data_IF_530219560629
#
_entry.id   IF_530219560629
#
_cell.length_a   1.000
_cell.length_b   1.000
_cell.length_c   1.000
_cell.angle_alpha   90.00
_cell.angle_beta   90.00
_cell.angle_gamma   90.00
#
_symmetry.space_group_name_H-M   'P 1'
#
loop_
_entity.id
_entity.type
_entity.pdbx_description
1 polymer ?
#
# COMPACT_ATOMS: atom_id res chain seq x y z
N UNK A 1 -9.34 -3.75 -11.06
CA UNK A 1 -8.17 -2.84 -11.42
C UNK A 1 -7.29 -3.36 -12.08
N UNK A 2 -6.51 -2.51 -13.30
CA UNK A 2 -5.56 -2.81 -13.81
C UNK A 2 -3.88 -2.84 -13.23
N UNK A 3 -4.11 -4.16 -12.93
CA UNK A 3 -2.52 -4.23 -11.71
C UNK A 3 -1.04 -4.64 -13.18
N UNK A 4 -0.40 -4.00 -12.68
CA UNK A 4 1.02 -3.92 -13.07
C UNK A 4 1.66 -4.76 -12.05
N UNK A 5 2.63 -5.89 -12.42
CA UNK A 5 4.24 -6.42 -11.14
C UNK A 5 5.33 -5.93 -11.93
N UNK A 6 5.67 -5.57 -11.22
CA UNK A 6 7.32 -5.52 -11.31
C UNK A 6 8.23 -6.17 -10.46
N UNK A 7 8.98 -6.87 -10.62
CA UNK A 7 10.09 -7.73 -10.18
C UNK A 7 11.60 -7.53 -9.88
N UNK A 8 11.64 -7.10 -8.49
CA UNK A 8 12.84 -6.89 -8.19
C UNK A 8 13.87 -8.34 -7.74
N UNK A 9 14.48 -8.97 -8.83
CA UNK A 9 14.66 -10.33 -8.67
C UNK A 9 16.40 -10.17 -7.36
N UNK A 10 17.17 -9.03 -7.38
CA UNK A 10 18.05 -8.96 -6.19
C UNK A 10 17.71 -8.52 -5.22
N UNK A 11 16.42 -7.69 -4.61
CA UNK A 11 16.04 -7.74 -3.62
C UNK A 11 14.89 -8.54 -2.93
N UNK A 12 14.99 -9.23 -3.82
CA UNK A 12 13.58 -10.57 -3.32
C UNK A 12 12.49 -10.59 -3.53
N UNK A 13 12.22 -9.03 -4.19
CA UNK A 13 10.52 -8.87 -4.10
C UNK A 13 9.92 -8.80 -5.39
N UNK A 14 8.54 -9.24 -5.24
CA UNK A 14 7.50 -8.15 -6.32
C UNK A 14 6.68 -7.24 -5.65
N UNK A 15 6.22 -6.40 -6.69
CA UNK A 15 5.74 -5.10 -6.43
C UNK A 15 4.66 -4.61 -7.30
N UNK A 16 2.92 -4.89 -6.71
CA UNK A 16 1.53 -4.96 -7.67
C UNK A 16 2.00 -3.44 -7.39
N UNK A 17 1.81 -2.62 -8.54
CA UNK A 17 0.64 -1.28 -8.73
C UNK A 17 -0.12 -0.99 -9.43
N UNK A 18 -1.05 0.01 -9.07
CA UNK A 18 -2.50 0.33 -10.34
C UNK A 18 -2.18 2.20 -9.86
N UNK A 19 -2.20 2.78 -10.80
CA UNK A 19 -2.04 4.30 -10.76
C UNK A 19 -3.73 4.73 -11.68
N UNK A 20 -4.20 5.93 -10.89
CA UNK A 20 -4.91 7.30 -11.56
C UNK A 20 -4.96 8.24 -11.24
N UNK A 21 -4.95 9.04 -12.80
CA UNK A 21 -4.70 10.62 -12.86
C UNK A 21 -5.96 10.87 -12.08
N UNK A 22 -6.22 11.89 -10.80
CA UNK A 22 -7.12 12.42 -9.96
C UNK A 22 -7.48 13.82 -10.89
N UNK A 23 -9.12 14.31 -9.91
CA UNK A 23 -9.35 16.04 -10.60
C UNK A 23 -8.80 16.79 -10.75
N UNK A 24 -7.81 16.97 -9.71
CA UNK A 24 -7.00 17.79 -9.49
C UNK A 24 -5.89 18.18 -10.62
N UNK A 25 -5.87 16.70 -11.36
CA UNK A 25 -4.05 16.67 -12.46
C UNK A 25 -3.50 16.31 -11.28
N UNK A 26 -3.57 16.06 -10.38
CA UNK A 26 -2.19 15.11 -9.93
C UNK A 26 -2.56 13.13 -10.18
N UNK A 27 -1.70 12.22 -9.79
CA UNK A 27 -1.32 11.35 -10.03
C UNK A 27 -1.31 10.60 -9.04
N UNK A 28 -2.76 9.40 -8.24
CA UNK A 28 -2.11 8.76 -7.20
C UNK A 28 -1.80 7.15 -7.50
N UNK A 29 -0.99 6.75 -7.56
CA UNK A 29 -0.37 5.58 -7.66
C UNK A 29 -0.11 4.62 -6.09
N UNK A 30 -0.81 3.45 -6.26
CA UNK A 30 -0.70 2.42 -5.13
C UNK A 30 -0.08 1.16 -5.32
N UNK A 31 0.76 1.00 -4.79
CA UNK A 31 1.69 -0.03 -4.75
C UNK A 31 1.71 -0.97 -3.31
N UNK A 32 1.80 -2.86 -3.73
CA UNK A 32 1.83 -3.30 -2.78
C UNK A 32 2.93 -4.45 -3.11
N UNK A 33 3.77 -4.02 -1.88
CA UNK A 33 5.35 -4.25 -1.98
C UNK A 33 5.32 -5.92 -0.85
N UNK A 34 5.84 -7.28 -1.88
CA UNK A 34 5.52 -8.00 -1.07
C UNK A 34 6.87 -8.11 -0.25
N UNK A 35 7.14 -8.82 0.82
CA UNK A 35 8.38 -9.36 1.71
C UNK A 35 7.43 -10.10 2.00
N UNK A 36 8.68 -11.62 2.26
CA UNK A 36 8.59 -12.89 3.04
C UNK A 36 9.72 -12.19 4.42
N UNK A 37 9.39 -12.81 5.34
CA UNK A 37 10.08 -12.55 6.76
C UNK A 37 10.60 -14.21 7.06
N UNK A 38 11.62 -14.05 7.08
CA UNK A 38 12.54 -14.89 7.13
C UNK A 38 12.07 -15.96 7.38
N UNK A 39 11.48 -15.74 8.72
CA UNK A 39 10.84 -16.67 10.53
C UNK A 39 9.32 -16.81 10.05
N UNK A 40 8.51 -16.25 8.85
CA UNK A 40 7.32 -16.38 8.75
C UNK A 40 6.91 -17.08 7.37
N UNK A 41 5.96 -17.90 7.47
CA UNK A 41 5.55 -18.43 6.40
C UNK A 41 4.28 -17.69 5.66
N UNK A 42 4.28 -16.82 6.41
CA UNK A 42 3.20 -15.65 5.94
C UNK A 42 3.78 -14.34 4.62
N UNK A 43 3.11 -14.39 3.21
CA UNK A 43 4.09 -13.24 2.69
C UNK A 43 2.83 -12.20 2.80
N UNK A 44 4.05 -11.11 3.16
CA UNK A 44 3.14 -9.62 3.75
C UNK A 44 3.69 -8.37 2.05
N UNK A 45 2.65 -8.02 2.43
CA UNK A 45 2.33 -7.05 1.41
C UNK A 45 2.27 -5.35 1.92
N UNK A 46 3.22 -4.35 1.90
CA UNK A 46 3.21 -3.27 2.51
C UNK A 46 2.79 -2.24 1.25
N UNK A 47 1.74 -1.91 1.98
CA UNK A 47 1.05 -0.90 0.84
C UNK A 47 1.18 0.30 0.89
N UNK A 48 1.67 1.21 0.19
CA UNK A 48 2.20 2.22 -0.43
C UNK A 48 1.21 3.42 -1.04
N UNK A 49 0.73 4.40 -0.66
CA UNK A 49 0.07 5.54 -1.30
C UNK A 49 0.97 6.99 -1.76
N UNK A 50 1.45 7.23 -2.96
CA UNK A 50 2.22 8.20 -3.62
C UNK A 50 0.54 8.88 -4.89
N UNK A 51 1.00 10.52 -3.82
CA UNK A 51 -0.29 11.54 -4.81
C UNK A 51 1.21 12.46 -5.14
N UNK A 52 0.93 12.13 -6.45
CA UNK A 52 2.37 13.53 -6.75
C UNK A 52 1.61 14.19 -8.37
N UNK A 53 2.15 15.54 -8.69
CA UNK A 53 2.41 15.73 -9.85
C UNK A 53 3.16 15.30 -11.22
N UNK A 54 2.42 14.40 -12.20
CA UNK A 54 3.54 14.21 -13.24
C UNK A 54 4.23 14.80 -13.76
N UNK A 55 6.02 14.57 -13.08
CA UNK A 55 7.26 14.68 -13.76
C UNK A 55 8.29 14.68 -13.19
N UNK A 56 8.43 13.55 -12.48
CA UNK A 56 9.80 12.84 -11.87
C UNK A 56 8.87 11.17 -12.19
N UNK A 57 9.38 10.61 -12.82
CA UNK A 57 9.76 9.36 -13.35
C UNK A 57 9.86 8.91 -11.86
N UNK A 58 8.39 8.17 -11.16
CA UNK A 58 8.85 7.63 -9.72
C UNK A 58 9.18 6.48 -9.61
N UNK A 59 10.71 6.95 -9.33
CA UNK A 59 11.70 5.70 -9.42
C UNK A 59 11.55 4.96 -8.06
N UNK A 60 11.55 3.78 -8.37
CA UNK A 60 11.48 3.09 -6.74
C UNK A 60 12.41 3.81 -5.65
N UNK A 61 13.05 4.24 -5.37
CA UNK A 61 13.91 5.09 -4.38
C UNK A 61 12.34 6.58 -4.01
N UNK A 62 11.87 6.58 -4.76
CA UNK A 62 11.10 7.81 -4.14
C UNK A 62 9.59 7.78 -3.22
N UNK A 63 9.74 6.01 -3.23
CA UNK A 63 8.96 5.58 -2.48
C UNK A 63 9.13 5.60 -0.80
N UNK A 64 10.13 5.76 -0.63
CA UNK A 64 10.57 6.21 0.89
C UNK A 64 11.55 7.19 0.99
N UNK A 65 12.01 8.36 0.17
CA UNK A 65 11.73 9.94 0.69
C UNK A 65 10.53 10.16 1.17
N UNK A 66 10.35 10.89 2.24
CA UNK A 66 9.41 11.14 3.38
C UNK A 66 9.33 12.80 2.70
N UNK A 67 9.35 12.88 1.62
CA UNK A 67 8.85 14.32 0.90
C UNK A 67 7.45 14.41 -0.14
N UNK A 68 6.76 13.41 0.03
CA UNK A 68 5.52 13.64 -0.47
C UNK A 68 4.49 15.22 -0.45
N UNK A 69 5.03 15.62 -1.68
CA UNK A 69 4.17 17.41 -1.32
C UNK A 69 2.88 17.21 -1.71
N UNK A 70 2.27 16.10 -2.06
CA UNK A 70 0.81 16.30 -2.65
C UNK A 70 -0.19 16.45 -1.61
N UNK A 71 -0.81 17.83 -1.60
CA UNK A 71 -2.55 18.11 -0.91
C UNK A 71 -3.32 16.56 -0.85
N UNK A 72 -3.15 16.00 0.09
CA UNK A 72 -3.62 14.30 0.12
C UNK A 72 -5.49 14.64 -0.25
N UNK A 73 -6.00 14.42 -1.46
CA UNK A 73 -7.37 14.48 -1.84
C UNK A 73 -7.47 13.43 -1.34
N UNK A 74 -9.05 13.34 -0.85
CA UNK A 74 -10.06 12.70 -0.48
C UNK A 74 -10.10 11.45 -1.47
N UNK A 75 -10.13 12.30 -2.98
CA UNK A 75 -10.05 11.08 -4.22
C UNK A 75 -8.66 9.87 -4.05
N UNK A 76 -7.97 10.60 -3.58
CA UNK A 76 -6.72 9.16 -3.96
C UNK A 76 -6.97 8.35 -2.57
N UNK A 77 -7.47 8.81 -1.03
CA UNK A 77 -8.06 7.65 -0.07
C UNK A 77 -8.88 6.82 -0.87
N UNK A 78 -10.05 7.24 -1.15
CA UNK A 78 -10.67 6.40 -2.02
C UNK A 78 -10.33 5.15 -2.75
N UNK A 79 -9.65 6.09 -3.81
CA UNK A 79 -8.72 5.19 -4.55
C UNK A 79 -7.73 3.83 -3.97
N UNK A 80 -7.13 4.61 -2.69
CA UNK A 80 -6.60 3.52 -2.23
C UNK A 80 -7.15 2.45 -1.40
N UNK A 81 -8.12 2.73 -0.62
CA UNK A 81 -9.37 1.95 -0.60
C UNK A 81 -9.87 1.01 -1.59
N UNK A 82 -10.21 1.41 -2.73
CA UNK A 82 -10.89 0.22 -3.44
C UNK A 82 -9.57 -0.46 -4.14
N UNK A 83 -8.41 0.21 -4.64
CA UNK A 83 -7.27 -0.88 -4.84
C UNK A 83 -7.02 -2.08 -3.46
N UNK A 84 -7.13 -1.55 -2.12
CA UNK A 84 -6.84 -2.67 -1.26
C UNK A 84 -7.94 -3.97 -1.68
N UNK A 85 -9.38 -3.46 -2.32
CA UNK A 85 -10.60 -4.32 -1.95
C UNK A 85 -10.11 -5.02 -3.09
N UNK A 86 -9.92 -4.35 -4.23
CA UNK A 86 -9.74 -4.92 -5.64
C UNK A 86 -8.59 -6.28 -5.50
N UNK A 87 -7.60 -5.50 -5.06
CA UNK A 87 -6.12 -6.68 -4.74
C UNK A 87 -6.68 -8.21 -4.48
N UNK A 88 -7.21 -7.42 -3.35
CA UNK A 88 -7.75 -8.77 -2.24
C UNK A 88 -8.58 -9.80 -2.88
N UNK A 89 -9.18 -9.21 -3.82
CA UNK A 89 -10.26 -9.87 -4.48
C UNK A 89 -10.03 -10.48 -5.66
N UNK A 90 -8.61 -9.89 -6.76
CA UNK A 90 -8.17 -10.42 -7.86
C UNK A 90 -6.82 -11.44 -7.16
N UNK A 91 -6.12 -11.19 -6.30
CA UNK A 91 -5.01 -12.28 -5.84
C UNK A 91 -5.02 -13.37 -6.14
N UNK A 92 -4.46 -14.15 -6.85
CA UNK A 92 -4.65 -15.64 -7.15
C UNK A 92 -3.34 -16.36 -6.32
N UNK A 93 -2.36 -15.79 -5.96
CA UNK A 93 -1.04 -16.18 -5.13
C UNK A 93 -1.12 -16.96 -3.89
N UNK A 94 -0.72 -17.22 -3.07
CA UNK A 94 -0.92 -18.23 -1.93
C UNK A 94 -1.69 -17.24 -1.43
N UNK A 95 -2.69 -18.38 -0.28
CA UNK A 95 -3.75 -17.84 0.52
C UNK A 95 -3.40 -16.81 1.86
N UNK A 96 -1.86 -17.42 2.61
CA UNK A 96 -1.37 -16.90 3.87
C UNK A 96 -0.62 -15.98 3.15
N UNK A 97 -1.69 -14.70 3.38
CA UNK A 97 -1.05 -13.55 3.19
C UNK A 97 -1.24 -12.22 4.44
N UNK A 98 -0.77 -11.40 4.54
CA UNK A 98 -0.94 -9.60 5.43
C UNK A 98 -1.11 -8.43 4.50
N UNK A 99 -1.87 -8.12 4.55
CA UNK A 99 -1.84 -6.64 3.61
C UNK A 99 -1.31 -5.47 5.16
N UNK A 100 -0.25 -4.75 4.89
CA UNK A 100 0.19 -3.87 5.82
C UNK A 100 0.15 -2.38 5.30
N UNK A 101 -0.58 -1.63 6.51
CA UNK A 101 -0.77 -0.29 6.00
C UNK A 101 0.04 0.57 7.01
N UNK A 102 1.32 1.14 6.83
CA UNK A 102 2.20 2.03 7.80
C UNK A 102 2.00 3.90 7.31
N UNK A 103 2.67 4.38 8.23
CA UNK A 103 3.04 5.79 7.63
C UNK A 103 3.36 6.40 8.80
N UNK A 104 4.07 7.31 8.23
CA UNK A 104 5.25 8.55 9.06
C UNK A 104 3.93 9.45 9.63
N UNK A 105 2.82 10.31 9.02
CA UNK A 105 1.80 10.91 9.37
C UNK A 105 1.07 10.28 9.93
N UNK A 106 0.96 11.11 11.31
CA UNK A 106 -0.10 10.48 12.33
C UNK A 106 -1.77 11.36 12.14
N UNK A 107 -1.81 12.10 11.11
CA UNK A 107 -3.18 12.26 10.94
C UNK A 107 -3.62 11.11 9.83
N UNK A 108 -3.32 10.66 9.28
CA UNK A 108 -3.07 9.81 7.95
C UNK A 108 -3.66 8.25 9.07
N UNK A 109 -2.35 7.91 10.05
CA UNK A 109 -2.87 7.29 11.06
C UNK A 109 -4.32 6.65 11.60
N UNK A 110 -4.57 8.17 12.27
CA UNK A 110 -5.88 8.19 13.42
C UNK A 110 -7.20 7.83 11.82
N UNK A 111 -7.14 8.04 11.22
CA UNK A 111 -8.34 8.23 10.05
C UNK A 111 -8.01 6.11 9.38
N UNK A 112 -6.80 5.62 9.33
CA UNK A 112 -6.75 4.32 9.28
C UNK A 112 -7.42 3.36 10.41
N UNK A 113 -6.82 4.12 11.55
CA UNK A 113 -7.09 3.48 12.80
C UNK A 113 -9.05 3.43 12.72
N UNK A 114 -9.64 4.35 12.36
CA UNK A 114 -10.86 4.82 12.07
C UNK A 114 -11.47 3.94 11.47
N UNK A 115 -10.94 3.55 9.58
CA UNK A 115 -12.17 3.00 8.75
C UNK A 115 -11.38 1.80 8.77
N UNK A 116 -10.19 1.56 9.27
CA UNK A 116 -9.76 0.55 8.44
C UNK A 116 -10.31 -1.36 9.23
N UNK A 117 -10.74 -0.81 10.03
CA UNK A 117 -11.24 -1.81 11.54
C UNK A 117 -12.45 -2.44 10.60
N UNK A 118 -12.75 -1.79 9.80
CA UNK A 118 -14.29 -1.95 9.02
C UNK A 118 -14.00 -3.01 8.28
N UNK A 119 -13.05 -3.03 7.38
CA UNK A 119 -12.22 -3.60 6.32
C UNK A 119 -11.29 -4.98 6.95
N UNK A 120 -11.48 -5.48 7.84
CA UNK A 120 -10.91 -6.66 8.84
C UNK A 120 -9.36 -6.04 9.35
N UNK A 121 -8.83 -5.04 9.26
CA UNK A 121 -7.57 -4.70 9.96
C UNK A 121 -8.02 -4.10 11.02
N UNK A 122 -6.35 -4.66 11.93
CA UNK A 122 -6.87 -4.67 13.54
C UNK A 122 -4.87 -3.62 13.26
N UNK A 123 -5.03 -3.06 14.35
CA UNK A 123 -3.80 -2.37 14.78
C UNK A 123 -3.04 -3.13 15.69
N UNK A 124 -1.69 -2.54 14.84
CA UNK A 124 -0.37 -3.87 15.65
C UNK A 124 0.74 -3.08 15.90
N UNK A 125 1.80 -3.38 16.51
CA UNK A 125 3.06 -2.81 16.31
C UNK A 125 3.93 -4.10 15.45
N UNK A 126 4.56 -3.46 15.14
CA UNK A 126 5.74 -4.33 13.90
C UNK A 126 6.60 -2.85 13.67
N UNK A 127 7.93 -3.77 13.72
CA UNK A 127 9.31 -3.17 13.97
C UNK A 127 9.61 -1.48 14.11
N UNK A 128 9.15 -1.77 15.12
CA UNK A 128 9.01 -0.44 16.02
C UNK A 128 7.43 0.81 15.78
N UNK A 129 6.85 0.39 14.55
CA UNK A 129 6.00 1.01 14.07
C UNK A 129 4.53 0.60 14.21
N UNK A 130 3.63 1.64 14.30
CA UNK A 130 2.04 1.07 14.94
C UNK A 130 1.57 1.11 13.11
N UNK A 131 0.84 -0.12 12.92
CA UNK A 131 0.57 -0.24 11.59
C UNK A 131 -0.88 -1.05 11.51
N UNK A 132 -1.75 -0.72 10.30
CA UNK A 132 -2.75 -1.43 10.36
C UNK A 132 -2.54 -2.58 9.29
N UNK A 133 -2.95 -3.64 10.31
CA UNK A 133 -2.39 -5.23 9.67
C UNK A 133 -3.68 -5.99 9.43
N UNK A 134 -4.25 -6.40 7.41
CA UNK A 134 -5.40 -7.58 7.71
C UNK A 134 -4.99 -8.81 7.17
N UNK A 135 -5.27 -9.80 7.99
CA UNK A 135 -4.51 -11.01 7.30
C UNK A 135 -5.72 -11.75 6.99
N UNK A 136 -5.33 -12.70 5.62
CA UNK A 136 -5.87 -13.02 4.67
C UNK A 136 -5.63 -14.59 5.03
N UNK A 137 -6.39 -15.51 5.49
CA UNK A 137 -5.84 -16.95 5.64
C UNK A 137 -7.00 -17.45 4.76
N UNK A 138 -6.90 -18.29 4.13
CA UNK A 138 -8.41 -18.73 2.93
C UNK A 138 -8.03 -20.58 2.60
#
# INVERSE_FOLDING_TARGET
MDWMREVDRRAGYDDYYTRKKLSNGMTAYVSLISDVPKMDSRQYFYVALVIAKKRKAIARTDYFDDRMTGDGSLEGLIFAKQAITDFEASWAGPRNIALVVGGSDSRRQKLYERYFPRMGFVKERRDGAMVMIKRIDT
#
